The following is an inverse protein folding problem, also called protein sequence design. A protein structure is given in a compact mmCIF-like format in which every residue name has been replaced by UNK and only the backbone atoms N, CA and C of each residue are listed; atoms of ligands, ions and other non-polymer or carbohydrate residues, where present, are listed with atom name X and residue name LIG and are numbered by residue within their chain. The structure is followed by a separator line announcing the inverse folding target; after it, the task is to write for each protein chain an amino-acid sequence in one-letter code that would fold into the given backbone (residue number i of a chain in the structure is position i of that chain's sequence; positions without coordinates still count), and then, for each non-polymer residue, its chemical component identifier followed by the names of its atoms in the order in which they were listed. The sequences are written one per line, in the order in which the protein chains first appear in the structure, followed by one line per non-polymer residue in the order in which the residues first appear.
data_IF_615427157968
#
_entry.id   IF_615427157968
#
_cell.length_a   1.000
_cell.length_b   1.000
_cell.length_c   1.000
_cell.angle_alpha   90.00
_cell.angle_beta   90.00
_cell.angle_gamma   90.00
#
_symmetry.space_group_name_H-M   'P 1'
#
loop_
_entity.id
_entity.type
_entity.pdbx_description
1 polymer ?
#
# COMPACT_ATOMS: atom_id res chain seq x y z
N UNK A 1 12.20 3.01 -26.77
CA UNK A 1 11.83 3.26 -26.04
C UNK A 1 12.20 2.52 -24.77
N UNK A 2 12.94 3.65 -23.86
CA UNK A 2 13.86 3.00 -22.69
C UNK A 2 13.85 3.86 -21.50
N UNK A 3 12.54 3.08 -20.76
CA UNK A 3 11.92 2.76 -19.44
C UNK A 3 13.26 3.07 -18.22
N UNK A 4 13.29 4.00 -17.39
CA UNK A 4 14.66 3.90 -16.51
C UNK A 4 14.39 3.06 -15.24
N UNK A 5 13.26 3.56 -15.01
CA UNK A 5 12.52 2.87 -13.35
C UNK A 5 10.81 3.26 -12.89
N UNK A 6 10.57 2.60 -12.12
CA UNK A 6 9.13 3.08 -11.98
C UNK A 6 9.61 4.29 -11.20
N UNK A 7 8.69 5.57 -11.31
CA UNK A 7 8.70 6.62 -10.69
C UNK A 7 7.78 6.56 -9.52
N UNK A 8 6.34 5.83 -9.95
CA UNK A 8 5.50 5.88 -8.63
C UNK A 8 4.01 5.16 -9.13
N UNK A 9 3.86 4.77 -7.90
CA UNK A 9 2.40 4.23 -8.41
C UNK A 9 1.07 5.01 -7.19
N UNK A 10 -0.02 5.27 -8.24
CA UNK A 10 -1.01 5.95 -8.08
C UNK A 10 -2.37 5.27 -7.33
N UNK A 11 -2.88 5.24 -6.08
CA UNK A 11 -3.74 4.12 -5.53
C UNK A 11 -5.01 4.84 -5.49
N UNK A 12 -5.88 4.39 -5.65
CA UNK A 12 -7.49 5.19 -5.49
C UNK A 12 -8.15 4.75 -4.43
N UNK A 13 -8.47 5.60 -3.25
CA UNK A 13 -9.12 5.43 -2.10
C UNK A 13 -10.84 5.61 -2.38
N UNK A 14 -11.57 5.04 -1.33
CA UNK A 14 -12.49 5.82 -1.02
C UNK A 14 -13.20 6.88 -0.35
N UNK A 15 -12.19 6.30 0.58
CA UNK A 15 -12.10 7.33 2.29
C UNK A 15 -11.21 7.55 2.27
N UNK A 16 -10.48 9.04 2.01
CA UNK A 16 -9.47 9.80 1.90
C UNK A 16 -8.61 9.64 3.46
N UNK A 17 -9.70 10.16 4.77
CA UNK A 17 -8.93 10.30 5.63
C UNK A 17 -8.51 8.80 6.23
N UNK A 18 -9.48 8.12 6.13
CA UNK A 18 -9.25 6.72 6.76
C UNK A 18 -7.90 5.90 5.92
N UNK A 19 -7.58 6.23 4.46
CA UNK A 19 -6.64 6.06 3.45
C UNK A 19 -5.40 6.52 4.08
N UNK A 20 -5.32 7.27 4.28
CA UNK A 20 -4.60 8.60 5.15
C UNK A 20 -4.16 8.59 5.64
N UNK A 21 -4.84 7.86 6.71
CA UNK A 21 -4.33 7.45 8.27
C UNK A 21 -3.41 6.10 7.95
N UNK A 22 -4.22 5.22 7.38
CA UNK A 22 -3.39 3.98 7.25
C UNK A 22 -2.07 3.99 6.55
N UNK A 23 -1.66 4.89 5.38
CA UNK A 23 -0.92 5.04 4.76
C UNK A 23 0.35 6.06 5.70
N UNK A 24 0.25 6.79 6.31
CA UNK A 24 0.96 8.15 6.94
C UNK A 24 1.19 7.27 8.38
N UNK A 25 -0.10 7.56 8.93
CA UNK A 25 0.02 6.81 10.42
C UNK A 25 0.42 5.12 10.66
N UNK A 26 -0.35 4.37 10.27
CA UNK A 26 0.20 3.16 10.14
C UNK A 26 1.45 2.47 9.28
N UNK A 27 1.25 2.65 8.36
CA UNK A 27 2.85 2.09 7.30
C UNK A 27 3.74 3.45 8.02
N UNK A 28 3.73 4.41 8.31
CA UNK A 28 4.98 5.46 8.36
C UNK A 28 5.33 5.96 7.36
N UNK A 29 4.40 5.95 5.98
CA UNK A 29 4.84 6.83 4.74
C UNK A 29 4.72 8.66 5.22
N UNK A 30 6.02 9.06 4.12
CA UNK A 30 5.73 10.52 4.92
C UNK A 30 5.34 11.17 3.64
N UNK A 31 4.39 12.62 4.29
CA UNK A 31 3.80 13.25 3.16
C UNK A 31 4.47 14.43 2.88
N UNK A 32 5.30 14.29 1.37
CA UNK A 32 5.77 15.92 0.78
C UNK A 32 4.82 16.74 0.43
N UNK A 33 3.23 16.33 -0.18
CA UNK A 33 2.45 17.48 -0.58
C UNK A 33 1.19 16.91 -0.34
N UNK A 34 0.16 17.78 -0.10
CA UNK A 34 -1.40 17.30 0.15
C UNK A 34 -1.91 18.32 -0.85
N UNK A 35 -2.60 17.83 -1.93
CA UNK A 35 -3.31 18.98 -2.67
C UNK A 35 -4.64 18.53 -2.95
N UNK A 36 -5.67 19.86 -2.46
CA UNK A 36 -6.83 19.85 -2.53
C UNK A 36 -7.42 20.29 -4.10
N UNK A 37 -8.11 19.26 -4.96
CA UNK A 37 -8.32 19.69 -5.83
C UNK A 37 -9.56 20.05 -6.52
N UNK A 38 -10.49 19.78 -5.71
CA UNK A 38 -11.84 20.09 -6.07
C UNK A 38 -12.70 18.77 -5.74
N UNK A 39 -14.22 19.45 -5.14
CA UNK A 39 -15.42 18.39 -5.02
C UNK A 39 -14.75 17.18 -3.91
N UNK A 40 -14.62 17.11 -3.12
CA UNK A 40 -13.67 16.05 -2.33
C UNK A 40 -12.73 15.23 -2.92
N UNK A 41 -11.62 15.94 -3.90
CA UNK A 41 -11.00 15.09 -4.66
C UNK A 41 -9.72 15.49 -3.96
N UNK A 42 -8.76 14.93 -3.73
CA UNK A 42 -7.43 14.87 -2.79
C UNK A 42 -6.47 14.32 -3.54
N UNK A 43 -5.31 14.47 -3.59
CA UNK A 43 -3.94 14.32 -4.04
C UNK A 43 -2.67 14.19 -2.82
N UNK A 44 -2.17 13.10 -2.82
CA UNK A 44 -1.68 13.08 -1.24
C UNK A 44 0.06 11.94 -1.91
N UNK A 45 0.87 13.13 -2.02
CA UNK A 45 2.28 12.75 -2.15
C UNK A 45 3.06 12.25 -1.21
N UNK A 46 3.38 10.81 -1.39
CA UNK A 46 4.15 9.97 -0.31
C UNK A 46 5.32 9.74 -0.35
N UNK A 47 6.54 9.74 0.20
CA UNK A 47 7.58 8.84 -0.07
C UNK A 47 7.67 7.61 1.02
N UNK A 48 8.68 6.90 0.66
CA UNK A 48 9.46 5.87 1.28
C UNK A 48 10.59 5.69 1.57
N UNK A 49 10.90 5.79 2.62
CA UNK A 49 12.96 6.10 3.29
C UNK A 49 13.25 7.10 1.75
N UNK A 50 12.72 8.02 2.10
CA UNK A 50 13.39 8.98 1.52
C UNK A 50 12.97 9.06 0.06
N UNK A 51 12.48 8.48 -0.35
CA UNK A 51 11.95 8.49 -2.30
C UNK A 51 10.56 8.64 -2.26
N UNK A 52 9.93 9.46 -3.47
CA UNK A 52 8.60 9.67 -3.83
C UNK A 52 8.22 8.65 -4.58
N UNK A 53 6.97 7.85 -4.18
CA UNK A 53 6.79 6.73 -4.51
C UNK A 53 5.33 5.99 -4.68
N UNK A 54 4.95 7.23 -3.44
CA UNK A 54 3.18 6.95 -4.09
C UNK A 54 2.15 8.24 -4.18
N UNK A 55 1.13 7.73 -4.73
CA UNK A 55 -0.14 8.86 -4.53
C UNK A 55 -1.11 8.08 -4.58
N UNK A 56 -1.50 8.99 -3.59
CA UNK A 56 -2.95 8.52 -3.18
C UNK A 56 -3.93 9.72 -4.00
N UNK A 57 -5.29 8.74 -4.48
CA UNK A 57 -6.02 9.80 -4.50
C UNK A 57 -7.58 9.54 -4.59
N UNK A 58 -8.45 10.81 -4.12
CA UNK A 58 -9.75 10.12 -3.91
C UNK A 58 -10.62 10.89 -4.53
N UNK A 59 -11.40 10.04 -5.26
CA UNK A 59 -12.65 10.67 -5.49
C UNK A 59 -13.87 9.85 -5.48
N UNK A 60 -15.00 11.05 -5.74
CA UNK A 60 -16.05 10.65 -5.29
C UNK A 60 -17.01 9.21 -5.72
N UNK A 61 -16.95 8.34 -4.62
CA UNK A 61 -17.50 6.94 -5.27
C UNK A 61 -17.25 6.01 -6.20
N UNK A 62 -15.80 5.71 -5.82
CA UNK A 62 -14.61 5.15 -6.69
C UNK A 62 -15.68 3.48 -6.78
N UNK A 63 -16.05 3.00 -8.23
CA UNK A 63 -16.04 2.16 -7.81
C UNK A 63 -15.17 0.99 -6.80
N UNK A 64 -16.07 -0.01 -6.55
CA UNK A 64 -15.06 -1.20 -5.30
C UNK A 64 -13.26 -2.35 -6.84
N UNK A 65 -12.57 -2.09 -5.83
CA UNK A 65 -11.69 -3.04 -6.23
C UNK A 65 -12.16 -4.52 -6.66
N UNK A 66 -11.61 -5.24 -7.83
CA UNK A 66 -11.67 -6.52 -7.95
C UNK A 66 -10.58 -7.16 -7.59
N UNK A 67 -10.99 -7.61 -6.32
CA UNK A 67 -10.01 -8.17 -5.41
C UNK A 67 -9.85 -9.75 -5.21
N UNK A 68 -10.87 -10.51 -5.56
CA UNK A 68 -11.76 -11.77 -5.60
C UNK A 68 -13.20 -11.72 -6.38
N UNK A 69 -13.12 -12.75 -7.23
CA UNK A 69 -11.77 -13.35 -7.83
C UNK A 69 -10.43 -12.27 -8.37
N UNK A 70 -9.40 -12.85 -8.33
CA UNK A 70 -8.68 -11.63 -9.00
C UNK A 70 -8.90 -11.22 -10.91
N UNK A 71 -8.31 -10.23 -11.14
CA UNK A 71 -9.07 -9.43 -12.02
C UNK A 71 -7.15 -9.24 -12.64
N UNK A 72 -7.58 -8.79 -14.01
CA UNK A 72 -6.03 -8.01 -14.63
C UNK A 72 -6.07 -6.96 -14.33
N UNK A 73 -4.45 -6.79 -14.19
CA UNK A 73 -3.85 -5.29 -14.04
C UNK A 73 -3.01 -5.55 -12.59
N UNK A 74 -3.05 -4.50 -11.73
CA UNK A 74 -2.32 -5.18 -10.90
C UNK A 74 -2.49 -6.00 -9.79
N UNK A 75 -2.12 -6.58 -9.49
CA UNK A 75 -2.39 -7.85 -8.30
C UNK A 75 -2.21 -7.46 -6.87
N UNK A 76 -0.89 -6.74 -6.40
CA UNK A 76 -0.98 -5.82 -5.33
C UNK A 76 0.76 -5.37 -5.04
N UNK A 77 1.06 -5.08 -4.32
CA UNK A 77 2.15 -4.22 -3.80
C UNK A 77 3.02 -4.64 -2.71
N UNK A 78 4.29 -4.70 -3.15
CA UNK A 78 4.95 -5.56 -1.90
C UNK A 78 6.16 -4.44 -1.94
N UNK A 79 6.21 -4.65 -0.57
CA UNK A 79 7.32 -3.60 0.38
C UNK A 79 7.88 -4.76 1.30
N UNK A 80 9.71 -4.37 1.41
CA UNK A 80 10.63 -4.90 2.06
C UNK A 80 10.77 -4.63 3.48
N UNK A 81 11.26 -5.54 4.61
CA UNK A 81 11.09 -5.18 5.37
C UNK A 81 12.27 -6.19 5.79
N UNK A 82 12.74 -5.43 7.38
CA UNK A 82 13.73 -6.07 7.67
C UNK A 82 13.29 -7.53 8.43
N UNK A 83 12.42 -7.34 9.76
CA UNK A 83 11.47 -8.48 10.01
C UNK A 83 10.29 -8.68 10.07
N UNK A 84 9.84 -9.76 9.45
CA UNK A 84 8.35 -10.19 8.85
C UNK A 84 7.94 -10.62 10.49
N UNK A 85 7.97 -11.17 11.52
CA UNK A 85 7.49 -11.42 12.77
C UNK A 85 7.00 -10.05 13.49
N UNK A 86 8.05 -9.01 13.31
CA UNK A 86 7.82 -7.94 14.34
C UNK A 86 7.17 -6.89 13.24
N UNK A 87 6.85 -6.80 11.57
CA UNK A 87 5.89 -6.10 10.93
C UNK A 87 4.61 -6.62 11.23
N UNK A 88 4.68 -8.12 11.03
CA UNK A 88 2.98 -8.80 11.56
C UNK A 88 2.55 -8.31 13.08
N UNK A 89 3.48 -8.60 14.31
CA UNK A 89 3.17 -7.75 15.86
C UNK A 89 2.81 -6.26 15.14
N UNK A 90 3.69 -5.88 14.52
CA UNK A 90 3.06 -4.48 14.51
C UNK A 90 1.82 -3.87 13.89
N UNK A 91 1.60 -4.34 12.93
CA UNK A 91 0.16 -4.86 11.89
C UNK A 91 -1.00 -4.97 13.13
N UNK A 92 -1.11 -6.20 13.62
CA UNK A 92 -1.98 -6.62 14.24
C UNK A 92 -2.28 -6.21 15.60
N UNK A 93 -1.22 -5.10 16.08
CA UNK A 93 -1.54 -4.20 17.37
C UNK A 93 -2.55 -3.04 16.65
N UNK A 94 -1.81 -2.74 15.51
CA UNK A 94 -3.24 -1.91 14.77
C UNK A 94 -3.99 -1.94 14.48
N UNK A 95 -4.78 -3.13 14.44
CA UNK A 95 -5.62 -3.59 13.69
C UNK A 95 -6.13 -4.25 12.67
N UNK A 96 -4.62 -4.61 12.38
CA UNK A 96 -4.57 -4.72 10.60
C UNK A 96 -4.75 -6.17 10.56
N UNK A 97 -5.64 -6.82 10.30
CA UNK A 97 -5.08 -8.59 10.09
C UNK A 97 -4.02 -8.73 8.79
N UNK A 98 -3.31 -10.04 9.34
CA UNK A 98 -2.30 -10.77 8.11
C UNK A 98 -2.27 -11.40 8.15
N UNK A 99 -2.17 -12.23 6.73
CA UNK A 99 -2.37 -13.61 6.28
C UNK A 99 -1.44 -14.24 7.24
N UNK A 100 -1.21 -15.89 7.38
CA UNK A 100 -0.22 -16.68 8.01
C UNK A 100 1.04 -16.32 7.38
N UNK A 101 2.47 -16.22 8.02
CA UNK A 101 3.67 -15.99 7.22
C UNK A 101 4.01 -17.38 6.54
N UNK A 102 4.14 -17.10 5.50
CA UNK A 102 4.75 -18.04 4.08
C UNK A 102 6.35 -17.78 4.14
N UNK A 103 6.82 -18.79 3.37
CA UNK A 103 7.83 -19.07 2.88
C UNK A 103 8.36 -19.31 1.51
N UNK A 104 8.87 -18.18 0.88
CA UNK A 104 9.41 -18.45 -0.84
C UNK A 104 10.02 -19.41 -0.98
N UNK A 105 9.56 -20.50 -2.06
CA UNK A 105 10.29 -21.36 -2.06
C UNK A 105 11.37 -21.25 -2.94
N UNK A 106 11.36 -19.91 -3.82
CA UNK A 106 12.88 -19.58 -4.21
C UNK A 106 13.76 -18.71 -3.66
N UNK A 107 13.46 -17.90 -2.79
CA UNK A 107 14.45 -16.98 -2.25
C UNK A 107 14.65 -17.59 -1.19
N UNK A 108 13.66 -18.52 -0.50
CA UNK A 108 14.06 -19.09 1.05
C UNK A 108 13.87 -17.88 2.27
N UNK A 109 13.19 -16.47 1.65
CA UNK A 109 12.39 -16.12 2.21
C UNK A 109 10.86 -15.73 2.90
N UNK A 110 11.09 -14.90 4.08
CA UNK A 110 9.45 -14.98 4.68
C UNK A 110 8.52 -13.83 3.75
N UNK A 111 7.26 -13.81 3.93
CA UNK A 111 6.63 -12.89 3.43
C UNK A 111 4.74 -13.48 3.52
N UNK A 112 4.01 -12.33 3.87
CA UNK A 112 2.83 -12.39 4.34
C UNK A 112 2.30 -11.26 3.54
N UNK A 113 0.68 -11.10 3.65
CA UNK A 113 -0.25 -10.24 2.48
C UNK A 113 -1.41 -9.82 3.85
N UNK A 114 -1.36 -8.47 3.45
CA UNK A 114 -2.52 -7.74 4.08
C UNK A 114 -3.09 -6.67 3.13
N UNK A 115 -4.31 -6.18 3.55
CA UNK A 115 -4.98 -5.32 2.80
C UNK A 115 -5.05 -4.21 3.18
N UNK A 116 -4.94 -2.71 1.99
CA UNK A 116 -5.38 -1.38 2.85
C UNK A 116 -6.64 -1.68 2.71
N UNK A 117 -7.14 -0.43 3.54
CA UNK A 117 -8.59 0.40 3.52
C UNK A 117 -9.68 0.08 2.50
N UNK A 118 -9.42 -0.15 0.94
CA UNK A 118 -10.00 -0.26 0.41
C UNK A 118 -9.76 -1.51 -0.91
N UNK A 119 -9.08 -2.83 0.23
CA UNK A 119 -8.81 -3.92 -0.63
C UNK A 119 -7.84 -4.28 -1.01
N UNK A 120 -7.20 -3.13 -1.59
CA UNK A 120 -5.82 -3.69 -2.51
C UNK A 120 -4.70 -4.40 -1.57
N UNK A 121 -4.76 -5.93 -2.20
CA UNK A 121 -3.26 -6.64 -1.26
C UNK A 121 -1.84 -6.20 -1.28
N UNK A 122 -1.24 -6.06 0.14
CA UNK A 122 0.04 -5.36 0.22
C UNK A 122 0.64 -6.43 0.61
N UNK A 123 2.09 -6.58 0.18
CA UNK A 123 2.40 -7.71 0.78
C UNK A 123 3.92 -6.92 1.37
N UNK A 124 4.32 -7.80 2.48
CA UNK A 124 5.59 -7.08 3.01
C UNK A 124 6.82 -8.77 2.72
N UNK A 125 7.81 -8.39 2.53
CA UNK A 125 8.94 -9.35 2.64
C UNK A 125 9.90 -9.12 3.08
N UNK A 126 10.88 -10.30 3.11
CA UNK A 126 12.20 -9.62 4.27
C UNK A 126 12.93 -9.83 3.16
N UNK A 127 13.83 -9.09 3.97
CA UNK A 127 15.23 -7.96 3.11
C UNK A 127 16.51 -9.51 2.89
#
# INVERSE_FOLDING_TARGET
MFINKIHHIAIICSDYEKSKNFYVNILGFKILKETYRSERKYKLDLEINGEYQIELFSFPNPPERTTSPEARGLRHLAFEVDSIEDSVKYLNKNNIATEPIKIDEITNKKYTFFRDPDNLPLEICEK
#
